data_IF_850897123758
#
_entry.id   IF_850897123758
#
_cell.length_a   1.000
_cell.length_b   1.000
_cell.length_c   1.000
_cell.angle_alpha   90.00
_cell.angle_beta   90.00
_cell.angle_gamma   90.00
#
_symmetry.space_group_name_H-M   'P 1'
#
loop_
_entity.id
_entity.type
_entity.pdbx_description
1 polymer ?
#
# COMPACT_ATOMS: atom_id res chain seq x y z
N UNK A 1 38.62 18.18 -1.58
CA UNK A 1 36.95 18.05 -2.17
C UNK A 1 36.43 16.82 -1.48
N UNK A 2 36.09 16.04 -0.81
CA UNK A 2 36.18 14.92 -0.06
C UNK A 2 34.60 14.45 -1.29
N UNK A 3 35.10 13.43 -2.24
CA UNK A 3 34.16 13.18 -2.57
C UNK A 3 33.76 11.59 -2.32
N UNK A 4 33.08 11.91 -1.41
CA UNK A 4 32.04 10.76 -0.79
C UNK A 4 31.32 10.38 -2.03
N UNK A 5 31.43 9.26 -1.91
CA UNK A 5 30.80 7.89 -2.87
C UNK A 5 30.10 7.07 -2.28
N UNK A 6 28.66 7.29 -3.10
CA UNK A 6 27.36 6.44 -2.59
C UNK A 6 27.67 5.45 -2.84
N UNK A 7 27.15 4.21 -1.74
CA UNK A 7 27.07 2.60 -1.39
C UNK A 7 26.05 2.17 -2.00
N UNK A 8 25.93 0.88 -2.51
CA UNK A 8 24.62 0.47 -2.60
C UNK A 8 23.75 -0.11 -1.77
N UNK A 9 24.30 -0.22 -0.11
CA UNK A 9 23.47 -0.12 0.59
C UNK A 9 22.74 1.38 0.94
N UNK A 10 23.51 1.91 1.22
CA UNK A 10 23.06 3.56 1.04
C UNK A 10 21.45 3.23 -0.22
N UNK A 11 21.95 3.17 -1.34
CA UNK A 11 20.91 3.24 -2.29
C UNK A 11 19.68 2.53 -1.97
N UNK A 12 19.89 0.96 -1.13
CA UNK A 12 19.23 0.41 -0.85
C UNK A 12 18.36 1.04 0.40
N UNK A 13 18.53 1.78 1.22
CA UNK A 13 17.87 2.06 2.20
C UNK A 13 16.82 3.02 1.75
N UNK A 14 17.25 4.39 0.92
CA UNK A 14 16.73 5.25 0.41
C UNK A 14 15.43 4.38 -0.50
N UNK A 15 15.92 3.43 -1.57
CA UNK A 15 14.79 2.77 -2.07
C UNK A 15 13.67 2.06 -1.11
N UNK A 16 14.49 1.49 0.15
CA UNK A 16 13.12 1.13 0.69
C UNK A 16 12.65 2.12 1.32
N UNK A 17 13.22 3.37 1.95
CA UNK A 17 12.19 4.39 2.75
C UNK A 17 11.25 4.64 1.29
N UNK A 18 11.50 4.85 0.25
CA UNK A 18 10.30 5.38 -0.63
C UNK A 18 9.20 4.39 -1.03
N UNK A 19 9.75 3.11 -0.63
CA UNK A 19 8.90 2.15 -0.97
C UNK A 19 7.82 2.21 0.14
N UNK A 20 8.22 2.29 1.14
CA UNK A 20 7.83 2.24 2.91
C UNK A 20 6.79 3.56 2.63
N UNK A 21 7.11 4.65 2.22
CA UNK A 21 6.30 6.01 1.93
C UNK A 21 5.38 6.11 0.72
N UNK A 22 5.07 4.69 -0.06
CA UNK A 22 4.43 4.85 -0.92
C UNK A 22 4.85 5.10 -2.43
N UNK A 23 5.90 5.88 -2.34
CA UNK A 23 6.57 6.42 -3.46
C UNK A 23 7.58 5.47 -4.50
N UNK A 24 6.82 5.75 -5.80
CA UNK A 24 8.34 4.80 -6.52
C UNK A 24 9.94 5.42 -6.67
N UNK A 25 10.64 4.50 -6.44
CA UNK A 25 11.84 4.35 -6.33
C UNK A 25 12.75 4.93 -7.69
N UNK A 26 11.88 6.27 -8.10
CA UNK A 26 12.69 6.73 -9.42
C UNK A 26 14.58 7.21 -9.10
N UNK A 27 15.46 7.44 -10.21
CA UNK A 27 16.58 7.92 -9.74
C UNK A 27 16.56 9.39 -9.13
N UNK A 28 15.81 10.19 -9.08
CA UNK A 28 15.11 11.35 -9.05
C UNK A 28 14.63 11.06 -7.48
N UNK A 29 14.09 10.55 -7.12
CA UNK A 29 13.00 10.39 -6.32
C UNK A 29 14.53 9.95 -4.83
N UNK A 30 15.19 8.91 -5.71
CA UNK A 30 16.59 7.99 -4.45
C UNK A 30 17.58 9.34 -4.17
N UNK A 31 18.11 9.60 -5.27
CA UNK A 31 18.87 11.29 -5.05
C UNK A 31 18.35 12.08 -4.39
N UNK A 32 17.67 12.60 -4.19
CA UNK A 32 16.79 13.56 -3.23
C UNK A 32 16.62 12.93 -1.89
N UNK A 33 15.98 11.48 -1.98
CA UNK A 33 16.55 11.14 -0.58
C UNK A 33 18.08 10.54 0.28
N UNK A 34 19.15 10.50 -0.93
CA UNK A 34 20.36 10.76 -0.61
C UNK A 34 20.97 12.03 -0.07
N UNK A 35 19.85 12.74 -0.16
CA UNK A 35 20.32 14.63 -0.27
C UNK A 35 21.30 14.99 -1.34
N UNK A 36 20.75 14.52 -2.20
CA UNK A 36 21.23 15.47 -3.53
C UNK A 36 22.12 14.59 -3.85
N UNK A 37 23.07 13.67 -3.18
CA UNK A 37 24.62 13.13 -3.40
C UNK A 37 24.58 11.91 -4.38
N UNK A 38 25.44 11.45 -4.99
CA UNK A 38 25.79 10.75 -6.41
C UNK A 38 25.11 10.66 -7.48
N UNK A 39 25.84 10.22 -7.92
CA UNK A 39 25.56 10.43 -9.79
C UNK A 39 24.37 9.79 -9.72
N UNK A 40 23.63 10.10 -11.67
CA UNK A 40 22.37 9.51 -11.90
C UNK A 40 22.86 8.05 -12.14
N UNK A 41 24.14 8.09 -13.14
CA UNK A 41 24.64 6.86 -13.20
C UNK A 41 24.69 5.69 -12.48
N UNK A 42 25.46 5.82 -11.04
CA UNK A 42 25.60 5.10 -9.92
C UNK A 42 24.28 4.85 -9.43
N UNK A 43 23.85 5.58 -9.25
CA UNK A 43 22.03 5.42 -8.53
C UNK A 43 21.51 4.26 -9.70
N UNK A 44 21.45 4.81 -10.91
CA UNK A 44 20.59 3.51 -11.86
C UNK A 44 21.43 2.45 -11.72
N UNK A 45 23.31 2.15 -11.71
CA UNK A 45 23.75 1.18 -11.97
C UNK A 45 23.32 0.20 -10.22
N UNK A 46 23.35 0.83 -9.33
CA UNK A 46 22.48 0.24 -7.86
C UNK A 46 21.19 -0.21 -7.70
N UNK A 47 20.57 0.85 -8.40
CA UNK A 47 19.50 0.10 -8.38
C UNK A 47 19.31 -1.28 -9.22
N UNK A 48 19.10 -1.22 -10.61
CA UNK A 48 19.56 -2.70 -11.33
C UNK A 48 20.17 -3.54 -10.41
N UNK A 49 21.17 -3.06 -10.04
CA UNK A 49 22.27 -4.45 -8.94
C UNK A 49 21.11 -4.72 -8.08
N UNK A 50 20.18 -4.25 -7.36
CA UNK A 50 19.55 -4.38 -6.64
C UNK A 50 18.03 -5.10 -7.00
N UNK A 51 17.71 -4.86 -8.28
CA UNK A 51 16.59 -5.61 -8.90
C UNK A 51 17.04 -7.07 -9.67
N UNK A 52 18.60 -7.11 -9.86
CA UNK A 52 19.09 -8.19 -10.22
C UNK A 52 18.76 -9.49 -8.90
N UNK A 53 18.51 -10.75 -9.34
CA UNK A 53 18.68 -11.44 -8.39
C UNK A 53 19.90 -11.71 -8.16
N UNK A 54 20.37 -12.26 -6.45
CA UNK A 54 21.83 -12.62 -6.32
C UNK A 54 22.60 -13.72 -7.10
N UNK A 55 23.41 -12.88 -8.06
CA UNK A 55 24.36 -13.74 -8.85
C UNK A 55 25.31 -14.51 -7.99
N UNK A 56 25.10 -15.74 -7.84
CA UNK A 56 25.90 -16.20 -7.11
C UNK A 56 26.12 -16.80 -5.80
N UNK A 57 24.71 -16.55 -5.12
CA UNK A 57 24.91 -16.96 -3.77
C UNK A 57 24.20 -18.54 -3.76
N UNK A 58 23.41 -18.53 -4.54
CA UNK A 58 22.82 -20.48 -4.36
C UNK A 58 24.09 -21.25 -5.35
N UNK A 59 24.76 -20.95 -6.28
CA UNK A 59 25.82 -21.53 -7.29
C UNK A 59 26.94 -22.17 -6.03
N UNK A 60 27.29 -21.49 -5.01
CA UNK A 60 28.08 -21.65 -3.74
C UNK A 60 27.76 -22.41 -2.98
N UNK A 61 25.90 -23.02 -3.07
CA UNK A 61 25.73 -23.85 -2.13
C UNK A 61 25.37 -25.05 -2.46
N UNK A 62 25.54 -25.88 -1.49
CA UNK A 62 25.55 -27.71 -2.01
C UNK A 62 23.90 -27.99 -2.48
N UNK A 63 23.69 -28.46 -3.71
CA UNK A 63 22.61 -29.08 -4.12
C UNK A 63 21.44 -29.38 -2.93
N UNK A 64 21.88 -29.67 -1.41
CA UNK A 64 20.51 -30.11 -1.15
C UNK A 64 20.32 -28.81 -0.29
N UNK A 65 20.91 -27.71 0.08
CA UNK A 65 20.82 -26.50 0.48
C UNK A 65 20.28 -25.44 -0.06
N UNK A 66 20.20 -25.94 -1.78
CA UNK A 66 19.23 -24.95 -2.63
C UNK A 66 17.94 -25.34 -2.27
N UNK A 67 18.26 -26.73 -2.70
CA UNK A 67 16.50 -27.48 -2.46
C UNK A 67 15.53 -27.61 -1.27
N UNK A 68 16.11 -27.21 -0.34
CA UNK A 68 15.98 -26.76 0.75
C UNK A 68 15.23 -24.97 1.11
N UNK A 69 16.10 -24.57 0.51
CA UNK A 69 16.01 -23.07 0.79
C UNK A 69 14.81 -22.30 -0.65
N UNK A 70 14.72 -23.18 -1.29
CA UNK A 70 13.50 -23.44 -2.46
C UNK A 70 12.31 -23.71 -1.97
N UNK A 71 12.04 -24.46 -1.17
CA UNK A 71 11.15 -25.53 -0.49
C UNK A 71 10.10 -24.51 0.25
N UNK A 72 11.14 -23.79 1.53
CA UNK A 72 10.98 -23.12 2.52
C UNK A 72 10.40 -21.47 1.80
N UNK A 73 10.87 -21.28 0.81
CA UNK A 73 10.45 -19.93 0.07
C UNK A 73 9.29 -20.20 -0.73
N UNK A 74 9.15 -21.07 -1.12
CA UNK A 74 7.58 -21.45 -1.61
C UNK A 74 6.35 -21.57 -0.73
N UNK A 75 7.00 -22.28 0.76
CA UNK A 75 6.11 -22.34 1.82
C UNK A 75 5.55 -21.01 2.08
N UNK A 76 6.70 -20.38 2.51
CA UNK A 76 6.31 -18.66 2.59
C UNK A 76 5.04 -18.46 1.62
N UNK A 77 5.69 -18.51 0.36
CA UNK A 77 5.20 -17.58 -0.58
C UNK A 77 3.23 -18.29 -0.30
N UNK A 78 3.44 -19.45 -0.44
CA UNK A 78 1.75 -20.14 0.04
C UNK A 78 1.20 -19.63 1.41
N UNK A 79 2.21 -19.62 2.89
CA UNK A 79 1.62 -18.69 4.10
C UNK A 79 1.07 -17.57 3.46
N UNK A 80 1.84 -16.49 3.01
CA UNK A 80 1.59 -15.14 2.98
C UNK A 80 0.21 -14.94 1.59
N UNK A 81 0.39 -15.72 1.00
CA UNK A 81 -0.74 -15.24 -0.27
C UNK A 81 -1.90 -16.17 0.64
N UNK A 82 -2.25 -16.78 1.11
CA UNK A 82 -3.35 -17.12 2.37
C UNK A 82 -3.65 -15.92 3.32
N UNK A 83 -2.68 -15.36 3.89
CA UNK A 83 -2.73 -14.27 5.12
C UNK A 83 -3.53 -13.09 3.94
N UNK A 84 -3.41 -13.29 3.05
CA UNK A 84 -3.55 -11.58 1.96
C UNK A 84 -4.83 -12.40 1.66
N UNK A 85 -5.38 -13.64 1.24
CA UNK A 85 -6.40 -13.91 1.03
C UNK A 85 -7.79 -13.81 2.21
N UNK A 86 -7.02 -14.55 3.11
CA UNK A 86 -7.79 -14.07 4.59
C UNK A 86 -8.24 -12.54 4.70
N UNK A 87 -6.97 -11.82 4.75
CA UNK A 87 -7.01 -10.13 4.93
C UNK A 87 -7.98 -9.69 3.50
N UNK A 88 -7.96 -9.65 3.07
CA UNK A 88 -8.78 -9.27 1.69
C UNK A 88 -10.37 -9.74 1.92
N UNK A 89 -10.66 -11.09 1.51
CA UNK A 89 -12.17 -11.34 2.47
C UNK A 89 -12.86 -10.78 3.58
N UNK A 90 -12.24 -10.61 4.85
CA UNK A 90 -12.55 -10.15 5.66
C UNK A 90 -12.96 -8.63 5.44
N UNK A 91 -11.66 -7.82 5.00
CA UNK A 91 -11.83 -6.26 4.50
C UNK A 91 -12.94 -6.23 3.43
N UNK A 92 -13.46 -7.13 2.79
CA UNK A 92 -14.61 -7.10 1.61
C UNK A 92 -15.98 -7.82 2.13
N UNK A 93 -16.03 -8.50 3.25
CA UNK A 93 -17.12 -8.46 4.47
C UNK A 93 -17.24 -7.54 4.76
N UNK A 94 -16.21 -6.72 5.95
CA UNK A 94 -16.34 -5.25 6.81
C UNK A 94 -16.66 -4.34 5.72
N UNK A 95 -16.27 -4.24 4.46
CA UNK A 95 -16.68 -2.74 3.45
C UNK A 95 -18.07 -3.19 3.05
N UNK A 96 -18.63 -4.30 2.83
CA UNK A 96 -20.25 -4.46 2.55
C UNK A 96 -20.83 -4.20 3.65
N UNK A 97 -21.01 -4.45 4.95
CA UNK A 97 -21.66 -4.40 5.96
C UNK A 97 -21.51 -2.60 6.29
N UNK A 98 -20.30 -2.27 6.17
CA UNK A 98 -20.58 -0.87 6.62
C UNK A 98 -20.95 -0.16 5.30
N UNK A 99 -21.24 -0.52 3.92
CA UNK A 99 -21.79 0.03 2.80
C UNK A 99 -23.62 0.01 2.81
N UNK A 100 -23.60 -1.27 3.54
CA UNK A 100 -25.44 -1.70 4.26
C UNK A 100 -25.37 -0.97 5.58
N UNK A 101 -24.79 -0.21 6.16
CA UNK A 101 -25.52 0.22 7.45
C UNK A 101 -25.11 2.16 6.45
N UNK A 102 -24.46 2.21 5.63
CA UNK A 102 -25.15 3.52 4.64
C UNK A 102 -25.85 3.83 4.59
N UNK A 103 -26.40 2.47 3.39
CA UNK A 103 -27.43 2.90 3.21
C UNK A 103 -28.53 2.77 4.11
N UNK A 104 -28.53 2.21 4.41
CA UNK A 104 -29.85 1.96 5.79
C UNK A 104 -29.78 3.53 6.95
N UNK A 105 -28.81 4.23 7.17
CA UNK A 105 -28.96 5.45 7.82
C UNK A 105 -29.44 6.82 6.99
N UNK A 106 -28.71 6.55 5.81
CA UNK A 106 -29.32 7.62 4.49
C UNK A 106 -30.82 7.22 4.13
N UNK A 107 -31.51 6.12 4.04
CA UNK A 107 -33.07 5.88 3.87
C UNK A 107 -33.82 6.53 5.20
N UNK A 108 -33.21 6.15 6.35
CA UNK A 108 -34.13 6.58 8.05
C UNK A 108 -33.60 8.25 7.79
N UNK A 109 -32.70 9.02 7.41
CA UNK A 109 -32.20 10.52 7.32
C UNK A 109 -33.40 10.84 6.20
N UNK A 110 -33.42 9.83 5.03
CA UNK A 110 -34.62 10.58 4.24
C UNK A 110 -35.91 10.55 4.46
N UNK A 111 -36.25 9.30 5.33
CA UNK A 111 -37.39 9.53 5.72
C UNK A 111 -38.03 10.16 6.76
N UNK A 112 -36.66 10.21 7.71
CA UNK A 112 -37.26 11.74 8.32
C UNK A 112 -36.99 13.14 8.03
N UNK A 113 -36.27 13.57 7.32
CA UNK A 113 -36.62 15.26 6.31
C UNK A 113 -37.81 14.66 5.84
N UNK A 114 -38.43 14.06 4.67
CA UNK A 114 -39.82 14.19 4.58
C UNK A 114 -40.79 14.36 5.63
N UNK A 115 -40.42 13.77 6.55
CA UNK A 115 -41.41 13.65 8.22
C UNK A 115 -41.59 14.92 8.92
N UNK A 116 -40.22 15.81 8.24
CA UNK A 116 -40.25 16.90 8.88
C UNK A 116 -40.70 18.44 7.79
N UNK A 117 -40.44 17.88 6.72
CA UNK A 117 -41.30 18.24 5.40
C UNK A 117 -42.51 18.71 5.61
N UNK A 118 -43.24 17.29 5.86
CA UNK A 118 -44.67 17.14 5.67
C UNK A 118 -44.99 17.79 7.33
N UNK A 119 -44.73 18.21 8.30
CA UNK A 119 -45.17 18.54 9.46
C UNK A 119 -44.53 20.18 9.25
N UNK A 120 -43.62 20.60 8.47
CA UNK A 120 -43.74 22.09 8.38
C UNK A 120 -44.85 22.35 7.10
N UNK A 121 -45.02 21.39 6.15
CA UNK A 121 -46.05 22.13 5.38
C UNK A 121 -47.77 22.16 6.06
N UNK A 122 -48.03 20.96 6.89
CA UNK A 122 -49.39 21.18 7.98
C UNK A 122 -49.59 22.62 8.75
N UNK A 123 -48.28 22.75 9.52
CA UNK A 123 -48.09 24.20 9.99
C UNK A 123 -48.20 25.65 9.48
N UNK A 124 -47.95 24.95 8.56
CA UNK A 124 -47.80 26.52 7.45
C UNK A 124 -49.45 26.73 7.19
N UNK A 125 -50.11 25.59 6.68
CA UNK A 125 -51.49 25.44 5.91
C UNK A 125 -52.49 25.76 7.76
N UNK A 126 -52.02 25.42 8.83
CA UNK A 126 -52.77 25.63 9.88
C UNK A 126 -52.58 27.51 10.46
N UNK A 127 -51.67 27.93 10.28
CA UNK A 127 -51.22 29.54 10.24
C UNK A 127 -51.99 30.30 9.62
N UNK A 128 -52.03 29.75 7.90
CA UNK A 128 -52.78 30.29 6.87
C UNK A 128 -54.64 30.42 7.04
N UNK A 129 -54.94 29.53 8.54
CA UNK A 129 -56.27 29.13 8.45
C UNK A 129 -56.55 29.95 9.48
N UNK A 130 -56.05 30.64 10.54
CA UNK A 130 -55.98 31.60 11.73
C UNK A 130 -56.03 32.77 11.21
#
# INVERSE_FOLDING_TARGET
>A
MARNGITRQMVQKAKTALIAHGKNPTIKAVRTELGNTGSKTTISRYLKELEAPPKGALERLSEPLVHLIQGLSEQLKDEAEEKLIKAQTQFSLEKKQLLLQIAKTQSALDHCQRRIDKLETELKTQKERH
#
